data_IF_630709385947
#
_entry.id   IF_630709385947
#
_cell.length_a   1.000
_cell.length_b   1.000
_cell.length_c   1.000
_cell.angle_alpha   90.00
_cell.angle_beta   90.00
_cell.angle_gamma   90.00
#
_symmetry.space_group_name_H-M   'P 1'
#
loop_
_entity.id
_entity.type
_entity.pdbx_description
1 polymer ?
#
# COMPACT_ATOMS: atom_id res chain seq x y z
N UNK A 1 8.55 5.43 25.73
CA UNK A 1 9.02 4.27 25.23
C UNK A 1 9.60 2.91 25.78
N UNK A 2 9.43 1.81 25.49
CA UNK A 2 10.02 1.23 26.59
C UNK A 2 11.39 0.86 25.30
N UNK A 3 12.50 1.04 25.88
CA UNK A 3 13.90 0.78 25.37
C UNK A 3 13.93 -0.93 25.28
N UNK A 4 14.29 -1.05 23.51
CA UNK A 4 14.84 -2.56 23.54
C UNK A 4 15.98 -2.68 23.46
N UNK A 5 16.46 -3.66 24.86
CA UNK A 5 17.29 -3.90 25.45
C UNK A 5 18.15 -5.00 24.26
N UNK A 6 19.06 -3.87 23.60
CA UNK A 6 20.19 -3.81 22.72
C UNK A 6 21.44 -4.16 23.14
N UNK A 7 22.34 -5.40 23.10
CA UNK A 7 23.44 -6.13 23.60
C UNK A 7 24.35 -4.99 22.86
N UNK A 8 25.17 -3.86 23.69
CA UNK A 8 26.02 -2.95 22.95
C UNK A 8 27.75 -4.02 22.36
N UNK A 9 27.63 -4.24 21.19
CA UNK A 9 28.89 -4.91 20.98
C UNK A 9 28.65 -4.28 19.42
N UNK A 10 30.37 -4.41 18.63
CA UNK A 10 30.54 -3.95 17.49
C UNK A 10 29.62 -4.38 16.14
N UNK A 11 29.50 -5.82 16.21
CA UNK A 11 28.64 -6.67 15.81
C UNK A 11 27.36 -5.86 15.69
N UNK A 12 26.84 -5.88 16.87
CA UNK A 12 25.30 -5.01 16.61
C UNK A 12 25.30 -3.59 16.09
N UNK A 13 26.30 -2.66 16.54
CA UNK A 13 26.24 -1.22 15.39
C UNK A 13 26.27 -1.63 14.37
N UNK A 14 27.31 -2.65 13.64
CA UNK A 14 27.05 -2.16 12.53
C UNK A 14 25.56 -3.19 11.67
N UNK A 15 25.37 -3.65 12.25
CA UNK A 15 23.59 -4.11 12.15
C UNK A 15 22.69 -2.96 12.00
N UNK A 16 22.92 -2.46 12.94
CA UNK A 16 22.05 -1.62 13.34
C UNK A 16 22.25 -0.04 12.59
N UNK A 17 23.78 0.06 11.77
CA UNK A 17 23.59 0.52 10.79
C UNK A 17 23.89 0.44 9.73
N UNK A 18 23.56 -0.90 9.27
CA UNK A 18 22.93 -1.24 7.84
C UNK A 18 21.33 -1.23 7.87
N UNK A 19 20.86 -1.56 9.14
CA UNK A 19 19.38 -1.00 9.48
C UNK A 19 18.80 -0.16 8.83
N UNK A 20 19.63 1.00 9.25
CA UNK A 20 19.17 2.03 9.32
C UNK A 20 19.10 2.99 8.05
N UNK A 21 20.33 2.36 7.33
CA UNK A 21 20.50 2.24 5.64
C UNK A 21 19.64 1.61 4.73
N UNK A 22 18.89 0.82 5.36
CA UNK A 22 17.93 -0.12 4.34
C UNK A 22 16.68 0.59 4.59
N UNK A 23 16.36 1.35 5.81
CA UNK A 23 15.18 1.92 6.21
C UNK A 23 15.02 3.06 5.55
N UNK A 24 16.16 4.20 5.51
CA UNK A 24 16.22 5.17 4.85
C UNK A 24 15.89 5.08 3.48
N UNK A 25 16.12 3.84 2.82
CA UNK A 25 16.52 3.79 1.28
C UNK A 25 14.74 3.62 1.17
N UNK A 26 14.32 2.31 1.84
CA UNK A 26 12.79 1.45 2.10
C UNK A 26 11.72 2.89 1.77
N UNK A 27 12.24 3.73 2.79
CA UNK A 27 11.15 4.74 3.26
C UNK A 27 11.19 5.62 2.20
N UNK A 28 11.60 6.13 1.36
CA UNK A 28 12.24 7.00 0.27
C UNK A 28 11.41 6.20 -1.10
N UNK A 29 11.34 4.84 -1.33
CA UNK A 29 11.20 4.49 -2.40
C UNK A 29 9.63 3.90 -1.85
N UNK A 30 8.93 3.79 -0.98
CA UNK A 30 7.63 3.70 -0.82
C UNK A 30 6.94 4.67 -0.62
N UNK A 31 7.66 5.98 -0.33
CA UNK A 31 7.12 7.08 -0.80
C UNK A 31 7.03 7.82 -1.87
N UNK A 32 7.89 7.29 -2.90
CA UNK A 32 7.87 7.40 -4.24
C UNK A 32 6.78 6.95 -5.02
N UNK A 33 6.77 5.33 -4.65
CA UNK A 33 5.46 4.13 -4.71
C UNK A 33 4.32 4.97 -4.30
N UNK A 34 4.05 5.55 -3.23
CA UNK A 34 2.70 5.57 -2.37
C UNK A 34 2.39 7.26 -3.17
N UNK A 35 3.25 8.08 -3.43
CA UNK A 35 2.99 9.66 -4.50
C UNK A 35 2.47 8.88 -5.70
N UNK A 36 3.12 7.75 -6.52
CA UNK A 36 2.95 8.02 -8.02
C UNK A 36 1.17 6.95 -7.75
N UNK A 37 0.75 5.94 -6.82
CA UNK A 37 -0.53 5.40 -6.61
C UNK A 37 -0.84 6.27 -6.55
N UNK A 38 -0.72 7.62 -5.71
CA UNK A 38 -1.75 8.55 -5.03
C UNK A 38 -2.09 9.31 -6.72
N UNK A 39 -1.45 9.49 -7.60
CA UNK A 39 -1.66 10.54 -8.85
C UNK A 39 -2.49 9.21 -9.98
N UNK A 40 -2.49 7.93 -9.78
CA UNK A 40 -3.27 7.51 -10.96
C UNK A 40 -4.61 7.22 -10.42
N UNK A 41 -4.37 7.21 -8.64
CA UNK A 41 -5.52 6.88 -8.18
C UNK A 41 -6.75 8.09 -8.48
N UNK A 42 -6.21 9.46 -7.86
CA UNK A 42 -6.98 10.43 -8.38
C UNK A 42 -7.31 10.98 -10.08
N UNK A 43 -6.66 10.68 -10.70
CA UNK A 43 -6.96 10.15 -12.83
C UNK A 43 -7.95 9.06 -12.84
N UNK A 44 -7.79 7.70 -12.20
CA UNK A 44 -9.30 6.89 -11.81
C UNK A 44 -10.61 7.41 -11.12
N UNK A 45 -10.37 8.10 -10.38
CA UNK A 45 -11.54 8.98 -9.55
C UNK A 45 -11.76 10.10 -10.56
N UNK A 46 -11.35 10.64 -11.07
CA UNK A 46 -12.02 11.97 -12.25
C UNK A 46 -12.67 10.81 -13.21
N UNK A 47 -12.51 9.69 -13.31
CA UNK A 47 -12.90 8.93 -14.47
C UNK A 47 -13.96 8.19 -13.93
N UNK A 48 -13.84 7.76 -13.22
CA UNK A 48 -15.47 7.21 -12.69
C UNK A 48 -16.46 7.98 -12.18
N UNK A 49 -15.91 9.44 -11.50
CA UNK A 49 -17.05 10.20 -11.50
C UNK A 49 -17.70 10.69 -12.71
N UNK A 50 -17.40 10.56 -14.14
CA UNK A 50 -17.58 10.94 -15.47
C UNK A 50 -18.48 10.10 -15.90
N UNK A 51 -17.86 8.59 -15.49
CA UNK A 51 -18.68 7.67 -16.10
C UNK A 51 -20.04 7.30 -15.14
N UNK A 52 -20.07 7.33 -13.64
CA UNK A 52 -21.38 7.24 -12.55
C UNK A 52 -21.98 8.73 -13.05
N UNK A 53 -21.75 9.71 -13.18
CA UNK A 53 -22.38 10.84 -14.07
C UNK A 53 -23.50 10.35 -15.48
N UNK A 54 -22.81 9.84 -16.33
CA UNK A 54 -23.00 9.30 -17.69
C UNK A 54 -24.09 8.04 -16.85
N UNK A 55 -24.21 7.19 -16.32
CA UNK A 55 -24.63 6.09 -16.20
C UNK A 55 -26.13 6.32 -14.96
N UNK A 56 -25.91 7.17 -14.32
CA UNK A 56 -27.36 7.80 -13.52
C UNK A 56 -28.01 8.63 -14.50
N UNK A 57 -27.49 9.51 -15.66
CA UNK A 57 -28.25 9.82 -16.10
C UNK A 57 -28.94 9.17 -17.19
N UNK A 58 -28.18 7.96 -17.48
CA UNK A 58 -28.87 7.17 -18.53
C UNK A 58 -29.70 6.14 -17.66
N UNK A 59 -29.99 5.81 -16.77
CA UNK A 59 -30.64 5.15 -15.78
C UNK A 59 -31.71 5.92 -15.37
N UNK A 60 -31.78 7.12 -15.09
CA UNK A 60 -33.28 7.96 -14.72
C UNK A 60 -34.06 8.29 -16.51
N UNK A 61 -32.93 8.36 -17.66
CA UNK A 61 -33.83 8.16 -18.72
C UNK A 61 -34.52 6.90 -18.99
N UNK A 62 -34.09 5.60 -18.70
CA UNK A 62 -34.58 4.56 -19.00
C UNK A 62 -35.58 4.30 -18.35
N UNK A 63 -35.30 4.58 -16.76
CA UNK A 63 -36.84 4.35 -15.67
C UNK A 63 -37.13 5.38 -16.19
N UNK A 64 -37.41 7.18 -16.65
CA UNK A 64 -39.23 7.66 -17.11
C UNK A 64 -39.07 7.17 -18.44
N UNK A 65 -38.96 6.09 -19.47
CA UNK A 65 -39.39 5.72 -20.24
C UNK A 65 -40.41 4.48 -19.75
N UNK A 66 -39.24 3.50 -18.87
CA UNK A 66 -39.95 2.69 -18.01
C UNK A 66 -41.64 2.57 -17.32
N UNK A 67 -41.31 4.06 -16.82
CA UNK A 67 -42.92 3.96 -16.19
C UNK A 67 -43.65 4.81 -17.12
N UNK A 68 -43.45 5.29 -18.65
CA UNK A 68 -44.81 5.53 -19.73
C UNK A 68 -44.83 3.83 -20.33
N UNK A 69 -44.02 3.18 -20.34
CA UNK A 69 -44.26 1.78 -21.04
C UNK A 69 -45.49 1.31 -19.86
N UNK A 70 -45.38 1.28 -18.59
CA UNK A 70 -46.33 0.83 -17.68
C UNK A 70 -47.13 1.44 -17.64
N UNK A 71 -47.50 2.89 -17.70
CA UNK A 71 -48.49 3.34 -17.60
C UNK A 71 -49.36 2.53 -18.76
N UNK A 72 -49.21 2.74 -20.12
CA UNK A 72 -49.67 1.87 -21.28
C UNK A 72 -50.02 0.47 -21.15
N UNK A 73 -49.33 -0.34 -20.17
CA UNK A 73 -49.90 -1.64 -20.49
C UNK A 73 -50.06 -1.95 -18.92
N UNK A 74 -50.90 -3.45 -19.38
CA UNK A 74 -50.61 -4.27 -17.83
C UNK A 74 -49.88 -4.58 -17.37
N UNK A 75 -49.85 -4.72 -15.62
CA UNK A 75 -49.04 -5.26 -14.94
C UNK A 75 -48.81 -6.93 -15.66
N UNK A 76 -49.61 -7.54 -15.87
CA UNK A 76 -49.68 -8.96 -16.34
C UNK A 76 -49.08 -9.08 -17.27
N UNK A 77 -49.41 -8.70 -18.52
CA UNK A 77 -48.60 -8.04 -19.90
C UNK A 77 -46.93 -7.64 -19.80
N UNK A 78 -47.02 -6.55 -18.94
CA UNK A 78 -45.44 -6.10 -18.95
C UNK A 78 -44.59 -7.70 -17.84
N UNK A 79 -45.10 -7.73 -16.84
CA UNK A 79 -44.50 -9.61 -16.48
C UNK A 79 -44.51 -10.39 -17.22
N UNK A 80 -44.93 -10.65 -17.61
CA UNK A 80 -44.91 -12.08 -19.23
C UNK A 80 -43.75 -11.76 -20.43
N UNK A 81 -43.84 -10.16 -20.81
CA UNK A 81 -42.74 -9.75 -21.75
C UNK A 81 -41.25 -10.05 -21.52
N UNK A 82 -41.48 -9.87 -19.43
CA UNK A 82 -39.86 -9.30 -19.59
C UNK A 82 -39.65 -11.01 -18.80
N UNK A 83 -40.18 -12.10 -18.39
CA UNK A 83 -40.14 -12.97 -17.84
C UNK A 83 -38.77 -13.89 -18.46
N UNK A 84 -38.56 -13.81 -19.56
CA UNK A 84 -37.62 -15.01 -20.31
C UNK A 84 -36.79 -13.95 -21.03
N UNK A 85 -35.75 -13.55 -21.00
CA UNK A 85 -34.54 -12.59 -21.68
C UNK A 85 -34.08 -13.71 -22.83
N UNK A 86 -34.15 -13.16 -23.58
CA UNK A 86 -33.45 -13.82 -25.26
C UNK A 86 -31.63 -13.66 -24.91
N UNK A 87 -31.55 -12.09 -24.57
CA UNK A 87 -30.20 -12.14 -24.63
C UNK A 87 -29.25 -12.07 -22.67
N UNK A 88 -28.26 -12.94 -23.36
CA UNK A 88 -27.47 -13.35 -22.29
C UNK A 88 -25.85 -12.39 -22.13
N UNK A 89 -25.33 -11.98 -21.42
CA UNK A 89 -24.17 -11.13 -21.43
C UNK A 89 -23.30 -11.94 -20.30
N UNK A 90 -21.77 -12.75 -21.42
CA UNK A 90 -21.18 -13.75 -20.29
C UNK A 90 -19.71 -12.41 -19.99
N UNK A 91 -19.49 -12.82 -18.95
CA UNK A 91 -18.10 -11.32 -18.26
C UNK A 91 -17.07 -12.94 -18.10
N UNK A 92 -15.90 -12.56 -18.92
CA UNK A 92 -14.99 -12.50 -18.65
C UNK A 92 -13.82 -12.05 -17.76
N UNK A 93 -13.77 -12.70 -16.62
CA UNK A 93 -12.62 -11.52 -15.89
C UNK A 93 -11.23 -11.49 -15.73
N UNK A 94 -10.47 -10.76 -16.30
CA UNK A 94 -9.15 -11.12 -16.23
C UNK A 94 -8.45 -9.93 -15.16
N UNK A 95 -7.22 -9.96 -15.20
CA UNK A 95 -6.67 -9.13 -13.90
C UNK A 95 -5.20 -8.70 -14.71
N UNK A 96 -4.71 -7.36 -14.64
CA UNK A 96 -4.19 -6.62 -14.89
C UNK A 96 -3.06 -5.74 -13.90
N UNK A 97 -2.04 -6.45 -13.15
CA UNK A 97 -0.73 -5.72 -12.50
C UNK A 97 -0.48 -4.50 -12.70
N UNK A 98 -0.75 -3.49 -11.77
CA UNK A 98 -0.43 -1.90 -11.95
C UNK A 98 0.46 -1.55 -10.40
N UNK A 99 1.45 -1.54 -10.52
CA UNK A 99 2.42 -1.01 -9.50
C UNK A 99 2.20 -2.34 -8.21
N UNK A 100 2.31 -3.53 -8.63
CA UNK A 100 1.86 -4.57 -7.33
C UNK A 100 0.01 -4.64 -7.16
N UNK A 101 -0.58 -3.91 -7.56
CA UNK A 101 -1.92 -3.68 -7.56
C UNK A 101 -2.81 -4.49 -8.67
N UNK A 102 -3.32 -5.59 -8.12
CA UNK A 102 -4.08 -6.93 -9.57
C UNK A 102 -5.55 -5.73 -9.62
N UNK A 103 -5.23 -5.21 -10.71
CA UNK A 103 -6.99 -4.74 -11.21
C UNK A 103 -7.65 -5.40 -12.26
N UNK A 104 -8.92 -5.62 -11.90
CA UNK A 104 -9.55 -6.26 -12.58
C UNK A 104 -10.06 -5.60 -13.72
N UNK A 105 -9.91 -6.65 -15.06
CA UNK A 105 -9.77 -5.89 -16.76
C UNK A 105 -11.37 -6.77 -16.96
N UNK A 106 -12.66 -6.26 -17.39
CA UNK A 106 -13.73 -6.76 -17.93
C UNK A 106 -13.72 -6.84 -18.62
N UNK A 107 -14.11 -7.93 -19.82
CA UNK A 107 -14.38 -8.15 -21.22
C UNK A 107 -15.65 -8.93 -21.39
N UNK A 108 -16.44 -8.42 -21.50
CA UNK A 108 -18.10 -8.58 -22.07
C UNK A 108 -18.24 -9.30 -23.89
N UNK A 109 -18.97 -10.29 -23.63
CA UNK A 109 -19.46 -11.21 -24.24
C UNK A 109 -20.51 -11.00 -24.34
N UNK A 110 -21.41 -10.89 -25.87
CA UNK A 110 -22.70 -11.33 -25.68
C UNK A 110 -23.20 -12.37 -26.73
N UNK A 111 -23.93 -13.49 -26.17
CA UNK A 111 -24.45 -14.62 -26.89
C UNK A 111 -24.74 -14.70 -28.02
N UNK A 112 -25.30 -13.58 -28.66
CA UNK A 112 -25.50 -12.84 -30.10
C UNK A 112 -25.12 -11.91 -30.56
N UNK A 113 -25.13 -11.63 -31.58
CA UNK A 113 -24.18 -10.76 -32.74
C UNK A 113 -25.45 -9.40 -33.17
N UNK A 114 -26.37 -10.00 -32.83
CA UNK A 114 -27.64 -9.18 -33.23
C UNK A 114 -28.12 -8.46 -32.39
N UNK A 115 -28.32 -7.16 -32.54
CA UNK A 115 -28.90 -5.93 -31.73
C UNK A 115 -30.13 -6.25 -31.65
N UNK A 116 -31.02 -6.71 -32.36
CA UNK A 116 -32.25 -7.04 -32.08
C UNK A 116 -32.63 -8.26 -31.11
N UNK A 117 -32.06 -9.20 -30.79
CA UNK A 117 -32.13 -10.08 -29.77
C UNK A 117 -32.52 -9.73 -28.49
N UNK A 118 -32.18 -7.96 -28.30
CA UNK A 118 -32.48 -7.67 -26.87
C UNK A 118 -34.09 -7.46 -26.21
N UNK A 119 -34.94 -8.10 -27.55
CA UNK A 119 -36.41 -7.91 -27.37
C UNK A 119 -36.53 -9.47 -27.44
N UNK A 120 -37.40 -9.72 -26.11
CA UNK A 120 -37.37 -11.19 -25.65
C UNK A 120 -39.29 -11.51 -26.04
N UNK A 121 -39.71 -10.44 -26.51
CA UNK A 121 -41.35 -10.61 -26.45
C UNK A 121 -41.52 -10.19 -28.08
N UNK A 122 -42.94 -10.49 -28.38
CA UNK A 122 -43.49 -10.33 -29.79
C UNK A 122 -44.18 -8.39 -29.87
N UNK A 123 -44.54 -8.56 -30.64
CA UNK A 123 -45.40 -7.17 -31.18
C UNK A 123 -46.52 -7.13 -30.77
N UNK A 124 -47.06 -8.22 -30.22
CA UNK A 124 -48.51 -8.59 -29.78
C UNK A 124 -48.93 -7.81 -28.30
N UNK A 125 -49.38 -6.90 -27.98
CA UNK A 125 -49.73 -6.56 -26.65
C UNK A 125 -48.80 -5.90 -26.03
N UNK A 126 -47.74 -5.52 -26.58
CA UNK A 126 -46.60 -4.65 -26.43
C UNK A 126 -46.13 -3.32 -26.78
N UNK A 127 -46.26 -2.28 -25.74
CA UNK A 127 -45.92 -1.08 -26.25
C UNK A 127 -44.76 -0.73 -26.97
N UNK A 128 -44.56 -0.01 -27.79
CA UNK A 128 -43.52 0.63 -28.31
C UNK A 128 -42.30 1.50 -27.52
N UNK A 129 -42.96 2.49 -26.14
CA UNK A 129 -42.42 2.60 -25.45
C UNK A 129 -41.37 1.93 -24.65
N UNK A 130 -42.15 0.43 -24.15
CA UNK A 130 -40.83 -0.70 -23.67
C UNK A 130 -39.92 -1.18 -24.57
N UNK A 131 -40.03 -0.75 -25.83
CA UNK A 131 -38.52 -1.08 -27.04
C UNK A 131 -37.41 -0.17 -26.67
N UNK A 132 -38.02 1.37 -26.34
CA UNK A 132 -37.31 2.04 -26.06
C UNK A 132 -36.47 2.53 -24.64
N UNK A 133 -37.36 1.84 -23.78
CA UNK A 133 -36.98 1.76 -22.72
C UNK A 133 -35.80 0.84 -22.49
N UNK A 134 -36.03 -0.68 -22.80
CA UNK A 134 -35.62 -1.66 -23.33
C UNK A 134 -33.95 -1.50 -23.57
N UNK A 135 -34.61 -0.74 -24.73
CA UNK A 135 -33.17 -0.15 -26.05
C UNK A 135 -32.12 0.67 -25.06
N UNK A 136 -32.51 1.08 -24.19
CA UNK A 136 -32.07 2.53 -23.51
C UNK A 136 -30.73 1.78 -22.24
N UNK A 137 -31.27 0.95 -21.75
CA UNK A 137 -31.04 0.01 -20.65
C UNK A 137 -30.14 -0.77 -21.03
N UNK A 138 -29.97 -1.49 -22.59
CA UNK A 138 -28.78 -2.04 -23.71
C UNK A 138 -27.62 -1.01 -23.43
N UNK A 139 -27.91 0.21 -24.34
CA UNK A 139 -26.85 1.07 -24.24
C UNK A 139 -26.24 1.50 -23.03
N UNK A 140 -26.38 1.31 -22.03
CA UNK A 140 -25.89 1.99 -20.54
C UNK A 140 -25.19 1.19 -20.28
N UNK A 141 -25.56 -0.34 -20.62
CA UNK A 141 -24.71 -1.82 -20.08
C UNK A 141 -23.50 -1.99 -20.04
N UNK A 142 -22.60 -1.45 -21.35
CA UNK A 142 -21.40 -1.46 -21.55
C UNK A 142 -20.78 -0.15 -20.49
N UNK A 143 -21.29 0.69 -20.42
CA UNK A 143 -20.96 1.69 -19.56
C UNK A 143 -20.85 1.39 -18.15
N UNK A 144 -21.96 0.76 -17.54
CA UNK A 144 -22.35 0.20 -16.53
C UNK A 144 -21.35 -0.71 -16.28
N UNK A 145 -20.36 -1.75 -16.81
CA UNK A 145 -19.47 -2.68 -16.77
C UNK A 145 -18.01 -2.06 -17.03
N UNK A 146 -18.06 -1.05 -17.85
CA UNK A 146 -16.51 -0.14 -16.97
C UNK A 146 -16.74 1.06 -16.34
N UNK A 147 -18.07 1.15 -15.45
CA UNK A 147 -18.43 1.70 -14.53
C UNK A 147 -17.43 0.51 -13.07
N UNK A 148 -18.17 -0.56 -13.17
CA UNK A 148 -18.06 -1.54 -12.50
C UNK A 148 -16.35 -1.65 -11.96
N UNK A 149 -15.81 -2.13 -13.49
CA UNK A 149 -14.65 -2.19 -13.34
C UNK A 149 -13.77 -1.27 -13.29
N UNK A 150 -13.81 0.39 -13.37
CA UNK A 150 -13.05 1.43 -12.45
C UNK A 150 -13.60 1.39 -10.96
N UNK A 151 -14.69 1.68 -10.51
CA UNK A 151 -14.87 1.91 -9.18
C UNK A 151 -13.83 0.08 -8.75
N UNK A 152 -13.80 -0.88 -8.52
CA UNK A 152 -13.04 -1.65 -8.23
C UNK A 152 -11.61 -1.52 -8.33
N UNK A 153 -10.87 -0.94 -9.18
CA UNK A 153 -9.84 -0.18 -9.34
C UNK A 153 -9.40 0.33 -8.74
N UNK A 154 -10.01 1.78 -8.11
CA UNK A 154 -10.41 3.02 -7.10
C UNK A 154 -10.19 2.07 -5.65
N UNK A 155 -11.27 1.25 -5.63
CA UNK A 155 -11.17 0.35 -3.91
C UNK A 155 -10.02 -0.26 -3.66
N UNK A 156 -9.17 -1.13 -4.75
CA UNK A 156 -8.45 -1.82 -4.25
C UNK A 156 -6.93 -0.99 -4.42
N UNK A 157 -6.81 0.29 -5.35
CA UNK A 157 -5.73 1.12 -4.93
C UNK A 157 -5.87 1.84 -3.65
N UNK A 158 -6.80 2.10 -3.01
CA UNK A 158 -6.86 3.23 -1.77
C UNK A 158 -6.86 1.91 -0.82
N UNK A 159 -6.89 0.90 -0.84
CA UNK A 159 -6.52 0.12 0.05
C UNK A 159 -4.90 -0.25 0.31
N UNK A 160 -4.30 -0.05 -1.28
CA UNK A 160 -2.60 -0.10 -1.38
C UNK A 160 -2.06 0.83 -0.67
N UNK A 161 -2.55 2.29 -1.17
CA UNK A 161 -2.32 3.29 -0.46
C UNK A 161 -2.26 4.14 0.96
N UNK A 162 -3.55 2.97 1.28
CA UNK A 162 -3.40 2.91 3.06
C UNK A 162 -2.61 1.99 3.59
N UNK A 163 -2.25 0.72 2.81
CA UNK A 163 -1.09 -0.10 3.62
C UNK A 163 0.19 0.59 3.55
N UNK A 164 -0.02 1.10 2.34
CA UNK A 164 2.02 1.70 1.69
C UNK A 164 2.20 3.03 3.03
N UNK A 165 1.17 3.86 3.14
CA UNK A 165 1.07 5.00 4.00
C UNK A 165 1.06 4.66 5.45
N UNK A 166 0.60 3.34 5.83
CA UNK A 166 1.09 2.78 6.75
C UNK A 166 2.73 2.29 7.41
N UNK A 167 3.05 2.02 6.15
CA UNK A 167 4.33 1.28 6.47
C UNK A 167 5.26 2.42 6.10
N UNK A 168 5.14 3.52 5.66
CA UNK A 168 5.79 4.58 5.31
C UNK A 168 6.22 5.69 6.53
N UNK A 169 4.70 5.64 7.47
CA UNK A 169 4.37 6.14 8.89
C UNK A 169 5.38 4.81 9.48
N UNK A 170 5.28 4.05 9.81
CA UNK A 170 6.11 3.35 10.93
C UNK A 170 7.75 3.19 10.83
N UNK A 171 7.89 3.55 9.46
CA UNK A 171 9.47 3.51 8.95
C UNK A 171 10.05 4.69 9.68
N UNK A 172 9.34 6.18 9.46
CA UNK A 172 9.52 7.29 9.37
C UNK A 172 10.01 7.52 11.06
N UNK A 173 8.29 7.46 11.70
CA UNK A 173 8.24 7.74 13.10
C UNK A 173 8.45 6.56 14.04
N UNK A 174 8.99 5.37 13.69
CA UNK A 174 9.28 4.23 14.88
C UNK A 174 10.43 3.56 14.39
N UNK A 175 11.00 2.98 13.03
CA UNK A 175 11.67 2.24 12.83
C UNK A 175 13.04 3.23 12.55
N UNK A 176 13.08 4.03 11.95
CA UNK A 176 14.04 5.08 11.88
C UNK A 176 14.83 5.85 13.11
N UNK A 177 13.71 6.36 13.87
CA UNK A 177 14.10 7.05 15.09
C UNK A 177 14.64 6.12 16.07
N UNK A 178 14.08 4.91 16.55
CA UNK A 178 14.54 3.50 17.01
C UNK A 178 16.04 3.28 16.87
N UNK A 179 16.43 3.21 15.41
CA UNK A 179 17.53 2.97 14.83
C UNK A 179 18.48 3.49 15.43
N UNK A 180 18.23 4.79 15.15
CA UNK A 180 19.31 5.86 15.95
C UNK A 180 19.65 6.20 17.13
N UNK A 181 18.27 6.19 17.80
CA UNK A 181 18.77 5.68 19.32
C UNK A 181 19.53 4.85 19.92
N UNK A 182 19.41 3.45 19.25
CA UNK A 182 20.33 2.22 19.06
C UNK A 182 21.40 2.71 18.65
N UNK A 183 21.92 3.38 17.54
CA UNK A 183 23.03 3.41 17.15
C UNK A 183 23.63 4.52 18.13
N UNK A 184 23.75 5.27 18.84
CA UNK A 184 23.57 6.15 19.79
C UNK A 184 24.19 5.76 21.26
N UNK A 185 23.49 5.06 21.64
CA UNK A 185 23.43 4.13 22.67
C UNK A 185 24.66 3.16 22.60
N UNK A 186 24.47 2.20 21.53
CA UNK A 186 25.78 1.31 21.68
C UNK A 186 26.66 1.61 21.18
N UNK A 187 27.15 3.24 20.61
CA UNK A 187 28.20 3.84 20.93
C UNK A 187 29.02 4.79 21.85
N UNK A 188 28.15 5.14 22.51
CA UNK A 188 28.24 5.73 24.01
C UNK A 188 28.73 4.49 25.00
N UNK A 189 28.14 2.98 24.45
CA UNK A 189 28.92 2.05 25.53
C UNK A 189 29.77 1.84 25.39
N UNK A 190 30.06 1.63 23.93
CA UNK A 190 31.55 1.18 23.36
C UNK A 190 32.65 1.97 23.87
N UNK A 191 32.47 2.93 23.57
CA UNK A 191 33.04 4.12 24.19
C UNK A 191 33.50 4.56 25.72
N UNK A 192 32.56 4.32 26.86
CA UNK A 192 32.93 4.44 27.77
C UNK A 192 33.32 2.46 27.96
N UNK A 193 33.29 1.78 27.34
CA UNK A 193 34.15 0.60 27.49
C UNK A 193 35.88 0.51 27.35
N UNK A 194 36.11 1.28 26.30
CA UNK A 194 37.55 1.69 25.62
C UNK A 194 38.05 2.31 26.62
N UNK A 195 37.18 3.55 27.12
CA UNK A 195 37.91 4.47 28.47
C UNK A 195 38.52 3.79 29.69
N UNK A 196 37.14 2.90 30.08
CA UNK A 196 37.24 2.09 31.13
C UNK A 196 38.90 0.94 31.04
N UNK A 197 38.71 0.15 29.96
CA UNK A 197 39.91 -0.68 29.49
C UNK A 197 41.17 0.07 29.54
N UNK A 198 41.20 1.23 28.66
CA UNK A 198 42.13 2.37 28.88
C UNK A 198 42.97 2.82 29.94
N UNK A 199 41.91 3.30 31.20
CA UNK A 199 42.07 3.48 32.48
C UNK A 199 42.73 2.48 33.11
N UNK A 200 42.21 0.86 32.67
CA UNK A 200 42.85 -0.19 33.77
C UNK A 200 44.46 -0.19 32.91
N UNK A 201 44.06 -0.59 31.87
CA UNK A 201 45.59 -0.60 30.95
C UNK A 201 46.88 0.48 32.33
N UNK A 202 46.31 1.99 32.39
CA UNK A 202 47.63 3.15 32.60
C UNK A 202 47.86 1.90 34.36
N UNK A 203 46.46 1.54 34.82
CA UNK A 203 46.82 1.08 36.28
C UNK A 203 47.56 0.20 36.54
N UNK A 204 47.88 -0.77 35.71
CA UNK A 204 48.62 -2.01 35.85
C UNK A 204 49.50 -1.42 34.92
N UNK A 205 49.83 -0.72 34.07
CA UNK A 205 51.22 -0.45 33.48
C UNK A 205 52.19 0.27 35.06
N UNK A 206 51.35 1.14 35.92
CA UNK A 206 51.87 2.07 37.18
C UNK A 206 52.22 1.11 38.34
N UNK A 207 51.76 0.22 38.38
CA UNK A 207 51.82 -1.08 39.49
C UNK A 207 53.01 -2.23 39.02
N UNK A 208 53.45 -2.07 37.82
CA UNK A 208 54.40 -2.82 37.03
C UNK A 208 55.88 -2.21 36.95
N UNK A 209 55.57 -0.60 37.06
CA UNK A 209 56.57 0.11 37.01
C UNK A 209 56.85 0.39 38.69
N UNK A 210 56.34 0.08 39.22
CA UNK A 210 56.38 0.21 41.16
C UNK A 210 57.02 -1.15 41.68
N UNK A 211 56.52 -1.96 41.23
CA UNK A 211 57.19 -3.55 41.20
C UNK A 211 58.57 -3.35 40.54
N UNK A 212 58.87 -3.11 39.32
CA UNK A 212 60.18 -3.09 38.37
C UNK A 212 61.07 -2.17 39.36
N UNK A 213 60.83 -0.68 39.55
CA UNK A 213 61.56 -0.04 41.07
C UNK A 213 61.93 -0.62 42.30
N UNK A 214 60.95 -1.21 43.00
CA UNK A 214 61.22 -1.88 44.31
C UNK A 214 61.76 -3.44 44.04
N UNK A 215 61.97 -4.07 43.11
CA UNK A 215 62.83 -4.71 42.21
C UNK A 215 64.59 -4.46 42.52
N UNK A 216 64.25 -3.00 41.67
CA UNK A 216 65.95 -2.86 41.16
C UNK A 216 66.26 -1.99 42.87
N UNK A 217 65.69 -1.57 43.79
CA UNK A 217 66.18 -1.11 45.01
C UNK A 217 66.74 -2.36 46.02
N UNK A 218 65.64 -3.03 46.32
CA UNK A 218 66.20 -4.38 46.33
C UNK A 218 67.43 -5.30 46.34
N UNK A 219 67.96 -5.12 44.67
CA UNK A 219 68.85 -5.50 44.03
C UNK A 219 70.55 -4.75 44.27
N UNK A 220 70.05 -3.25 44.16
CA UNK A 220 71.54 -2.45 44.39
C UNK A 220 71.69 -1.89 45.85
N UNK A 221 70.72 -2.30 46.50
CA UNK A 221 70.65 -1.45 48.07
C UNK A 221 70.75 -0.44 48.47
N UNK A 222 70.55 0.72 47.63
CA UNK A 222 70.71 2.12 47.52
C UNK A 222 69.33 2.66 47.09
N UNK A 223 68.80 3.76 47.46
CA UNK A 223 67.64 4.47 47.06
C UNK A 223 67.86 4.79 45.79
N UNK A 224 67.25 5.04 44.82
CA UNK A 224 67.81 5.17 43.32
C UNK A 224 66.64 6.74 43.44
N UNK A 225 66.90 7.44 43.27
CA UNK A 225 66.71 9.15 43.41
C UNK A 225 66.37 9.04 41.90
N UNK A 226 64.67 9.45 41.87
CA UNK A 226 63.76 9.73 40.93
C UNK A 226 63.98 10.96 40.17
N UNK A 227 64.87 11.59 39.17
CA UNK A 227 64.91 12.38 38.39
C UNK A 227 63.55 12.51 37.83
N UNK A 228 62.32 13.50 37.94
CA UNK A 228 61.48 13.79 37.25
C UNK A 228 61.89 14.94 36.02
N UNK A 229 61.33 14.35 35.09
CA UNK A 229 61.20 16.05 33.85
C UNK A 229 59.97 15.52 33.68
#
# INVERSE_FOLDING_TARGET
MASTQVNPTRMELTRQKKKLVTATKGHKLLKDKRDELMRQFLDLVRENMALRQKVEAGIQAANKNFVIAKAGMSEETLHTALMAPKQEVYLETSSKNVMSVDIPVFEYKTRTADENDIYSYGFAFTSGDLDDAVKSLADILPDMLKLAETEKACQLMASEIEKTRRRVNALEHVIIPQAQENIKYITMKLDENERSTQIRLMKVKDMMLEEAHHYKEKKTGYPVEIETE
#
